data_IF_812846819046
#
_entry.id   IF_812846819046
#
_cell.length_a   1.000
_cell.length_b   1.000
_cell.length_c   1.000
_cell.angle_alpha   90.00
_cell.angle_beta   90.00
_cell.angle_gamma   90.00
#
_symmetry.space_group_name_H-M   'P 1'
#
loop_
_entity.id
_entity.type
_entity.pdbx_description
1 polymer ?
#
# COMPACT_ATOMS: atom_id res chain seq x y z
N UNK A 1 9.65 18.19 -26.99
CA UNK A 1 9.18 18.41 -26.08
C UNK A 1 8.45 17.06 -25.54
N UNK A 2 9.40 17.26 -24.79
CA UNK A 2 8.81 15.65 -23.59
C UNK A 2 8.05 16.30 -22.40
N UNK A 3 6.58 16.32 -22.45
CA UNK A 3 5.95 16.12 -21.12
C UNK A 3 6.03 15.05 -20.50
N UNK A 4 6.64 15.20 -19.08
CA UNK A 4 6.83 14.53 -18.04
C UNK A 4 5.02 13.60 -17.77
N UNK A 5 5.03 13.30 -18.82
CA UNK A 5 3.79 12.06 -18.34
C UNK A 5 3.78 11.53 -17.00
N UNK A 6 3.86 12.12 -15.31
CA UNK A 6 4.04 11.62 -14.90
C UNK A 6 2.95 10.29 -14.47
N UNK A 7 3.88 8.98 -14.30
CA UNK A 7 3.22 8.22 -14.28
C UNK A 7 2.06 8.40 -12.84
N UNK A 8 0.94 7.58 -12.97
CA UNK A 8 -0.19 8.01 -12.13
C UNK A 8 0.39 7.43 -10.76
N UNK A 9 0.66 7.73 -9.59
CA UNK A 9 0.93 7.17 -8.17
C UNK A 9 -0.44 6.78 -7.35
N UNK A 10 -0.46 5.75 -7.62
CA UNK A 10 -1.54 4.87 -6.32
C UNK A 10 -1.49 4.80 -4.73
N UNK A 11 -0.19 4.94 -4.46
CA UNK A 11 0.12 4.78 -3.30
C UNK A 11 1.22 6.03 -2.74
N UNK A 12 0.38 7.70 -3.06
CA UNK A 12 1.20 8.51 -1.98
C UNK A 12 1.32 8.40 -0.92
N UNK A 13 0.48 8.25 -0.26
CA UNK A 13 0.14 8.31 1.39
C UNK A 13 1.23 7.13 1.83
N UNK A 14 1.38 5.91 1.29
CA UNK A 14 1.93 4.91 1.90
C UNK A 14 3.09 5.52 1.91
N UNK A 15 3.76 5.70 0.89
CA UNK A 15 5.09 5.79 0.31
C UNK A 15 5.50 7.03 1.32
N UNK A 16 4.84 8.22 1.59
CA UNK A 16 4.89 9.23 2.25
C UNK A 16 5.21 9.13 4.00
N UNK A 17 4.07 8.46 4.31
CA UNK A 17 3.82 8.07 5.32
C UNK A 17 4.85 7.06 6.45
N UNK A 18 5.57 5.59 4.98
CA UNK A 18 6.84 5.03 5.15
C UNK A 18 8.25 5.86 5.84
N UNK A 19 8.08 6.83 4.85
CA UNK A 19 9.19 7.48 4.57
C UNK A 19 9.80 8.36 5.65
N UNK A 20 8.67 9.06 6.43
CA UNK A 20 8.22 9.78 7.69
C UNK A 20 8.79 8.66 8.83
N UNK A 21 8.26 8.02 8.54
CA UNK A 21 8.60 6.14 9.93
C UNK A 21 10.10 6.03 9.73
N UNK A 22 10.49 6.21 8.54
CA UNK A 22 12.09 5.71 8.34
C UNK A 22 12.60 7.04 9.09
N UNK A 23 12.78 8.37 8.80
CA UNK A 23 13.41 9.44 9.15
C UNK A 23 13.44 9.83 10.71
N UNK A 24 12.25 9.56 11.19
CA UNK A 24 11.95 9.65 12.97
C UNK A 24 12.26 8.42 13.84
N UNK A 25 11.93 7.01 12.91
CA UNK A 25 11.97 5.90 13.88
C UNK A 25 13.68 5.89 14.56
N UNK A 26 14.05 4.81 15.53
CA UNK A 26 14.96 4.27 16.11
C UNK A 26 15.24 3.71 15.50
N UNK A 27 16.65 3.07 15.05
CA UNK A 27 17.50 1.79 14.11
C UNK A 27 16.56 0.78 13.94
N UNK A 28 16.02 0.31 15.15
CA UNK A 28 15.70 -1.21 15.17
C UNK A 28 14.11 -1.35 14.81
N UNK A 29 13.47 -0.32 14.34
CA UNK A 29 12.66 -0.12 13.59
C UNK A 29 12.64 1.05 12.30
N UNK A 30 13.86 1.49 11.93
CA UNK A 30 13.79 1.60 10.37
C UNK A 30 13.98 0.53 9.80
N UNK A 31 14.39 -0.76 9.76
CA UNK A 31 14.60 -1.96 8.58
C UNK A 31 13.19 -2.04 8.39
N UNK A 32 11.91 -2.38 8.90
CA UNK A 32 10.09 -2.69 8.65
C UNK A 32 9.44 -1.14 8.02
N UNK A 33 9.95 -0.16 8.23
CA UNK A 33 9.54 1.15 7.53
C UNK A 33 9.99 1.03 6.40
N UNK A 34 11.47 0.28 5.81
CA UNK A 34 12.24 0.25 4.81
C UNK A 34 11.33 -0.23 3.97
N UNK A 35 11.24 -1.88 4.41
CA UNK A 35 10.30 -3.02 3.67
C UNK A 35 8.83 -2.06 3.16
N UNK A 36 8.24 -1.81 4.37
CA UNK A 36 7.17 -1.10 3.91
C UNK A 36 6.69 -0.71 2.30
N UNK A 37 7.97 1.01 2.71
CA UNK A 37 8.27 1.58 1.56
C UNK A 37 8.53 1.17 0.22
N UNK A 38 9.69 0.30 0.17
CA UNK A 38 9.88 -0.79 -0.65
C UNK A 38 8.74 -1.67 -1.64
N UNK A 39 8.07 -2.25 -0.69
CA UNK A 39 6.70 -2.88 -1.12
C UNK A 39 5.77 -1.91 -1.71
N UNK A 40 5.67 -0.62 -1.13
CA UNK A 40 4.88 0.36 -1.70
C UNK A 40 5.12 1.09 -2.96
N UNK A 41 6.32 0.91 -3.72
CA UNK A 41 6.72 1.70 -4.75
C UNK A 41 6.79 -0.03 -5.40
N UNK A 42 7.13 -0.84 -4.99
CA UNK A 42 6.85 -2.08 -6.27
C UNK A 42 5.46 -2.30 -6.90
N UNK A 43 4.34 -2.10 -5.52
CA UNK A 43 2.62 -1.99 -6.16
C UNK A 43 2.30 -0.62 -6.91
N UNK A 44 3.00 0.35 -6.36
CA UNK A 44 2.82 1.87 -6.78
C UNK A 44 2.97 1.47 -8.78
N UNK A 45 4.35 0.89 -9.09
CA UNK A 45 4.29 0.65 -10.41
C UNK A 45 3.26 -0.74 -11.29
N UNK A 46 3.33 -1.77 -10.04
CA UNK A 46 2.10 -2.79 -11.03
C UNK A 46 0.79 -2.04 -11.02
N UNK A 47 0.04 -1.15 -10.05
CA UNK A 47 -0.95 -0.40 -10.46
C UNK A 47 -0.86 0.30 -11.92
N UNK A 48 0.15 1.06 -12.01
CA UNK A 48 0.45 1.89 -12.83
C UNK A 48 0.29 1.54 -14.02
N UNK A 49 1.37 0.13 -14.45
CA UNK A 49 0.92 -0.71 -15.60
C UNK A 49 -0.63 -1.69 -15.58
N UNK A 50 -1.23 -1.63 -14.78
CA UNK A 50 -2.31 -2.46 -14.51
C UNK A 50 -3.45 -1.63 -15.34
N UNK A 51 -2.93 0.20 -14.28
CA UNK A 51 -3.90 0.69 -15.14
C UNK A 51 -3.72 1.04 -16.65
N UNK A 52 -2.71 1.84 -17.12
CA UNK A 52 -2.68 1.35 -18.11
C UNK A 52 -2.96 0.44 -19.39
N UNK A 53 -3.10 -0.86 -18.96
CA UNK A 53 -3.94 -1.73 -19.63
C UNK A 53 -5.21 -1.49 -19.65
N UNK A 54 -5.88 -1.38 -18.36
CA UNK A 54 -7.30 -0.88 -18.32
C UNK A 54 -7.52 -0.06 -19.60
N UNK A 55 -7.05 1.00 -19.31
CA UNK A 55 -7.25 2.17 -20.29
C UNK A 55 -6.95 1.95 -21.68
N UNK A 56 -5.98 0.82 -21.94
CA UNK A 56 -5.88 0.91 -23.14
C UNK A 56 -6.71 -0.29 -23.68
N UNK A 57 -7.16 -1.26 -22.59
CA UNK A 57 -8.29 -2.46 -23.01
C UNK A 57 -7.33 -3.81 -23.57
N UNK A 58 -5.98 -3.38 -23.19
CA UNK A 58 -5.07 -4.50 -23.08
C UNK A 58 -4.99 -5.47 -21.74
N UNK A 59 -4.69 -7.04 -22.32
CA UNK A 59 -4.77 -7.59 -21.00
C UNK A 59 -3.17 -7.61 -20.66
N UNK A 60 -2.69 -7.11 -19.77
CA UNK A 60 -1.43 -7.04 -19.26
C UNK A 60 -1.10 -8.28 -18.14
N UNK A 61 0.34 -9.03 -18.87
CA UNK A 61 0.82 -10.10 -17.14
C UNK A 61 0.86 -9.20 -15.91
N UNK A 62 1.50 -7.74 -15.73
CA UNK A 62 1.21 -7.12 -14.29
C UNK A 62 -0.15 -6.89 -14.23
N UNK A 63 -1.27 -7.09 -14.49
CA UNK A 63 -2.49 -7.07 -13.89
C UNK A 63 -2.86 -8.49 -12.92
N UNK A 64 -1.95 -9.80 -13.55
CA UNK A 64 -1.49 -11.16 -12.48
C UNK A 64 -0.51 -10.76 -11.14
N UNK A 65 -0.26 -9.83 -11.72
CA UNK A 65 0.99 -9.92 -10.76
C UNK A 65 0.63 -8.95 -9.39
N UNK A 66 -0.16 -8.00 -9.88
CA UNK A 66 -0.65 -6.87 -8.47
C UNK A 66 -1.03 -7.55 -7.49
N UNK A 67 -1.98 -8.49 -7.59
CA UNK A 67 -2.61 -9.04 -6.15
C UNK A 67 -1.70 -9.84 -5.12
N UNK A 68 -0.63 -10.01 -5.50
CA UNK A 68 0.48 -10.95 -5.50
C UNK A 68 1.27 -9.69 -4.60
N UNK A 69 1.76 -8.73 -5.00
CA UNK A 69 2.19 -7.18 -4.39
C UNK A 69 1.18 -6.69 -3.41
N UNK A 70 0.21 -6.44 -3.59
CA UNK A 70 -0.39 -6.02 -2.84
C UNK A 70 -1.07 -7.28 -1.27
N UNK A 71 -0.50 -7.96 -1.70
CA UNK A 71 -0.47 -9.76 0.00
C UNK A 71 1.06 -9.20 0.19
N UNK A 72 1.94 -9.34 -0.41
CA UNK A 72 3.25 -8.68 0.30
C UNK A 72 3.42 -7.58 1.07
N UNK A 73 2.88 -5.98 0.21
CA UNK A 73 2.65 -4.88 1.04
C UNK A 73 1.93 -5.02 2.56
N UNK A 74 0.74 -6.01 2.46
CA UNK A 74 0.12 -6.27 3.65
C UNK A 74 1.19 -7.36 4.58
N UNK A 75 1.39 -7.75 4.15
CA UNK A 75 2.30 -8.78 4.88
C UNK A 75 3.50 -7.82 5.47
N UNK A 76 4.35 -6.88 4.87
CA UNK A 76 5.09 -6.30 5.42
C UNK A 76 4.53 -5.12 6.37
N UNK A 77 3.79 -4.69 6.19
CA UNK A 77 2.89 -3.85 7.00
C UNK A 77 2.90 -4.54 8.41
N UNK A 78 2.20 -5.71 8.49
CA UNK A 78 1.68 -6.84 9.99
C UNK A 78 3.47 -7.14 10.56
N UNK A 79 4.28 -6.78 9.64
CA UNK A 79 5.81 -7.32 10.38
C UNK A 79 5.87 -6.21 10.76
N UNK A 80 5.93 -4.83 10.18
CA UNK A 80 6.35 -3.35 10.92
C UNK A 80 5.53 -3.30 12.15
N UNK A 81 3.95 -3.34 11.95
CA UNK A 81 2.98 -3.07 12.92
C UNK A 81 3.77 -4.17 14.37
N UNK A 82 4.02 -5.40 14.07
CA UNK A 82 3.93 -6.30 15.03
C UNK A 82 2.75 -7.01 15.00
N UNK A 83 2.75 -8.74 14.85
CA UNK A 83 1.69 -9.25 14.68
C UNK A 83 0.53 -9.19 15.83
N UNK A 84 1.24 -9.34 17.00
CA UNK A 84 0.40 -9.27 18.42
C UNK A 84 -0.44 -8.11 18.11
N UNK A 85 -0.17 -6.91 17.72
CA UNK A 85 -1.08 -5.55 17.55
C UNK A 85 -2.02 -5.72 16.10
N UNK A 86 -1.64 -6.23 14.91
CA UNK A 86 -2.07 -6.30 13.72
C UNK A 86 -3.13 -7.57 14.09
N UNK A 87 -2.99 -8.61 14.81
CA UNK A 87 -4.11 -9.05 14.94
C UNK A 87 -5.22 -8.91 16.40
N UNK A 88 -4.66 -7.71 17.05
CA UNK A 88 -5.46 -7.24 18.06
C UNK A 88 -6.41 -5.82 17.54
N UNK A 89 -5.51 -4.74 17.99
CA UNK A 89 -5.94 -3.30 18.47
C UNK A 89 -5.90 -3.16 16.90
N UNK A 90 -5.39 -3.78 15.98
CA UNK A 90 -4.89 -3.08 14.46
C UNK A 90 -5.93 -3.93 13.45
N UNK A 91 -6.86 -4.83 14.32
CA UNK A 91 -7.78 -5.52 13.50
C UNK A 91 -8.88 -4.70 12.76
N UNK A 92 -9.41 -3.68 12.84
CA UNK A 92 -9.85 -2.57 12.22
C UNK A 92 -9.61 -1.97 10.89
N UNK A 93 -7.57 -1.95 11.20
CA UNK A 93 -6.94 -1.20 9.90
C UNK A 93 -6.86 -2.25 8.95
N UNK A 94 -6.72 -3.64 9.55
CA UNK A 94 -6.70 -4.68 8.68
C UNK A 94 -7.65 -5.13 7.95
N UNK A 95 -8.56 -4.98 8.25
CA UNK A 95 -9.96 -5.16 7.67
C UNK A 95 -10.44 -4.17 6.41
N UNK A 96 -9.95 -2.62 6.70
CA UNK A 96 -9.97 -1.91 5.56
C UNK A 96 -8.89 -2.17 4.57
N UNK A 97 -7.64 -2.69 4.83
CA UNK A 97 -7.00 -2.86 4.04
C UNK A 97 -7.19 -4.16 3.20
N UNK A 98 -7.49 -5.27 3.75
CA UNK A 98 -8.37 -7.03 3.52
C UNK A 98 -9.57 -6.04 2.10
N UNK A 99 -10.43 -5.57 3.08
CA UNK A 99 -11.67 -4.87 1.65
C UNK A 99 -11.07 -4.34 0.77
N UNK A 100 -10.31 -3.27 0.84
CA UNK A 100 -9.58 -2.71 -0.24
C UNK A 100 -9.42 -3.32 -0.99
N UNK A 101 -8.13 -4.15 -0.58
CA UNK A 101 -7.40 -5.39 -1.51
C UNK A 101 -8.95 -6.04 -2.56
N UNK A 102 -9.72 -6.35 -1.66
CA UNK A 102 -10.08 -7.09 -2.55
C UNK A 102 -11.45 -6.22 -3.79
N UNK A 103 -11.64 -5.15 -3.18
CA UNK A 103 -12.13 -4.17 -4.31
C UNK A 103 -11.21 -4.35 -5.48
N UNK A 104 -9.87 -4.44 -5.08
CA UNK A 104 -8.84 -3.72 -6.15
C UNK A 104 -9.13 -5.15 -7.24
N UNK A 105 -8.60 -6.17 -6.55
CA UNK A 105 -9.10 -7.51 -7.10
C UNK A 105 -10.25 -7.66 -7.65
N UNK A 106 -11.15 -7.66 -7.64
CA UNK A 106 -12.54 -7.32 -8.35
C UNK A 106 -12.73 -6.16 -9.44
N UNK A 107 -12.42 -4.97 -9.24
CA UNK A 107 -11.88 -4.01 -10.14
C UNK A 107 -10.91 -4.38 -11.57
N UNK A 108 -10.10 -5.66 -11.11
CA UNK A 108 -9.47 -5.72 -12.06
C UNK A 108 -10.12 -6.68 -13.17
N UNK A 109 -10.40 -8.18 -12.34
CA UNK A 109 -11.34 -9.41 -13.04
C UNK A 109 -12.49 -8.48 -13.82
N UNK A 110 -13.56 -7.61 -13.30
CA UNK A 110 -14.81 -6.46 -13.93
C UNK A 110 -13.80 -5.48 -15.31
N UNK A 111 -12.55 -5.35 -15.32
CA UNK A 111 -11.96 -4.63 -16.09
C UNK A 111 -12.39 -3.19 -15.85
N UNK A 112 -12.94 -2.70 -14.74
CA UNK A 112 -13.45 -1.37 -14.21
C UNK A 112 -12.56 -0.18 -13.91
N UNK A 113 -11.71 0.42 -14.47
CA UNK A 113 -10.84 1.46 -14.33
C UNK A 113 -11.53 2.32 -12.91
N UNK A 114 -12.62 2.79 -12.83
CA UNK A 114 -13.07 3.99 -12.18
C UNK A 114 -13.12 3.17 -11.26
N UNK A 115 -13.60 1.92 -10.66
CA UNK A 115 -13.68 1.25 -9.63
C UNK A 115 -11.83 0.86 -8.79
N UNK A 116 -11.32 0.51 -10.04
CA UNK A 116 -9.30 0.42 -9.55
C UNK A 116 -9.36 1.69 -9.20
N UNK A 117 -9.55 3.06 -9.44
CA UNK A 117 -8.62 3.74 -8.84
C UNK A 117 -9.56 4.00 -7.32
N UNK A 118 -11.07 4.29 -7.28
CA UNK A 118 -11.03 4.56 -6.16
C UNK A 118 -10.86 3.42 -5.30
N UNK A 119 -10.51 2.53 -5.28
CA UNK A 119 -10.34 1.24 -4.36
C UNK A 119 -8.95 1.28 -3.82
N UNK A 120 -8.20 1.99 -5.12
CA UNK A 120 -6.57 2.28 -4.96
C UNK A 120 -6.86 3.87 -3.42
N UNK A 121 -7.14 4.57 -3.65
CA UNK A 121 -7.52 5.51 -2.77
C UNK A 121 -7.79 5.11 -1.40
N UNK A 122 -8.69 4.46 -0.91
CA UNK A 122 -9.41 3.53 -0.08
C UNK A 122 -7.97 2.66 0.26
N UNK A 123 -7.54 1.79 0.09
CA UNK A 123 -6.19 0.74 0.32
C UNK A 123 -5.19 1.93 0.50
N UNK A 124 -4.50 2.98 -0.12
CA UNK A 124 -3.26 3.74 -0.18
C UNK A 124 -3.70 4.86 1.40
N UNK A 125 -4.91 5.07 1.85
CA UNK A 125 -5.64 5.69 3.14
C UNK A 125 -5.53 4.50 4.47
N UNK A 126 -6.01 3.17 4.21
CA UNK A 126 -5.75 2.22 4.88
C UNK A 126 -4.33 2.09 5.41
N UNK A 127 -3.41 1.62 4.63
CA UNK A 127 -2.11 1.08 4.98
C UNK A 127 -1.32 2.41 5.42
N UNK A 128 -1.85 3.49 4.98
CA UNK A 128 -1.03 5.23 5.62
C UNK A 128 -1.12 5.21 6.46
N UNK A 129 -2.25 5.09 7.03
CA UNK A 129 -2.89 5.23 8.54
C UNK A 129 -2.54 4.48 9.11
N UNK A 130 -2.23 2.65 8.88
CA UNK A 130 -2.02 1.82 9.58
C UNK A 130 -0.31 2.46 10.18
N UNK A 131 0.64 2.72 9.03
CA UNK A 131 1.94 2.88 9.22
C UNK A 131 2.32 3.90 10.37
N UNK A 132 1.49 5.11 10.21
CA UNK A 132 1.15 6.21 11.22
C UNK A 132 0.85 6.01 12.14
N UNK A 133 0.00 5.45 12.58
CA UNK A 133 -0.26 4.52 13.96
C UNK A 133 0.70 3.43 14.43
N UNK A 134 0.92 2.82 14.13
CA UNK A 134 2.60 1.97 14.41
C UNK A 134 3.56 3.16 14.87
N UNK A 135 4.09 3.62 13.77
CA UNK A 135 4.76 4.98 14.10
C UNK A 135 4.78 5.72 15.20
N UNK A 136 3.69 6.30 15.38
CA UNK A 136 3.12 7.22 16.46
C UNK A 136 3.69 6.43 17.59
N UNK A 137 2.98 5.18 18.05
CA UNK A 137 2.90 4.37 19.02
C UNK A 137 5.13 4.13 19.37
N UNK A 138 5.47 3.61 18.21
CA UNK A 138 6.86 3.30 18.73
C UNK A 138 7.64 4.86 18.91
N UNK A 139 6.88 6.08 18.87
CA UNK A 139 7.73 6.87 19.35
C UNK A 139 7.45 7.36 20.96
N UNK A 140 6.18 6.44 21.65
CA UNK A 140 5.42 6.89 22.70
C UNK A 140 6.25 5.98 23.56
N UNK A 141 7.52 6.02 24.27
CA UNK A 141 7.84 4.94 25.42
C UNK A 141 6.41 4.66 26.54
N UNK A 142 6.07 4.02 26.84
CA UNK A 142 5.32 3.26 28.17
C UNK A 142 5.90 4.20 29.01
N UNK A 143 5.26 5.26 29.70
CA UNK A 143 5.09 5.89 30.89
C UNK A 143 4.73 5.13 32.02
#
# INVERSE_FOLDING_TARGET
MSTLSRDPTFLPLTVSAATMAINNAAPQHRAGATMVRQRAAEVDRAAAECWAGLLAGCDTMTAKALPGRLRALTEATSRYAGAGWWFSDGCKHRERVDAARTRIEDAIDERDGAEFAEAFIGYDLAVATAVAKVHARSETPAR
#
